data_IF_977127697833
#
_entry.id   IF_977127697833
#
_cell.length_a   1.000
_cell.length_b   1.000
_cell.length_c   1.000
_cell.angle_alpha   90.00
_cell.angle_beta   90.00
_cell.angle_gamma   90.00
#
_symmetry.space_group_name_H-M   'P 1'
#
loop_
_entity.id
_entity.type
_entity.pdbx_description
1 polymer ?
#
# COMPACT_ATOMS: atom_id res chain seq x y z
N UNK A 1 55.88 7.12 -22.48
CA UNK A 1 55.04 6.50 -21.57
C UNK A 1 54.25 7.21 -20.31
N UNK A 2 53.19 6.93 -20.68
CA UNK A 2 51.93 7.93 -19.66
C UNK A 2 50.83 7.38 -19.32
N UNK A 3 50.77 5.93 -19.04
CA UNK A 3 49.61 5.87 -18.11
C UNK A 3 48.40 6.48 -17.12
N UNK A 4 47.65 7.28 -17.73
CA UNK A 4 47.03 7.93 -17.02
C UNK A 4 45.76 6.85 -16.06
N UNK A 5 46.16 7.03 -14.76
CA UNK A 5 45.84 6.17 -14.15
C UNK A 5 43.71 6.84 -13.72
N UNK A 6 43.26 6.24 -14.28
CA UNK A 6 41.70 6.81 -14.35
C UNK A 6 41.25 5.56 -13.14
N UNK A 7 40.53 6.40 -12.17
CA UNK A 7 40.32 5.67 -10.71
C UNK A 7 38.64 5.30 -11.08
N UNK A 8 38.51 4.16 -10.75
CA UNK A 8 37.53 3.44 -11.38
C UNK A 8 36.46 3.39 -10.40
N UNK A 9 35.78 4.67 -10.69
CA UNK A 9 34.29 4.97 -10.47
C UNK A 9 33.07 3.83 -10.61
N UNK A 10 33.19 3.09 -9.53
CA UNK A 10 32.11 1.96 -10.61
C UNK A 10 30.77 2.34 -9.45
N UNK A 11 29.87 2.55 -9.16
CA UNK A 11 29.06 2.40 -8.09
C UNK A 11 28.36 0.77 -8.24
N UNK A 12 28.08 0.53 -6.97
CA UNK A 12 27.04 -0.65 -7.15
C UNK A 12 26.21 -0.64 -5.75
N UNK A 13 25.22 -1.18 -5.83
CA UNK A 13 24.33 -1.38 -4.85
C UNK A 13 24.85 -2.53 -4.29
N UNK A 14 24.52 -2.71 -2.79
CA UNK A 14 24.77 -3.95 -2.01
C UNK A 14 23.30 -3.85 -1.09
N UNK A 15 22.35 -4.72 -1.29
CA UNK A 15 21.21 -5.36 -0.32
C UNK A 15 20.45 -3.92 -0.38
N UNK A 16 19.90 -3.23 -1.13
CA UNK A 16 19.26 -2.09 -1.81
C UNK A 16 17.74 -2.37 -0.64
N UNK A 17 17.43 -1.35 0.42
CA UNK A 17 15.72 -1.32 0.04
C UNK A 17 15.03 -0.39 -0.62
N UNK A 18 14.68 -1.18 -1.97
CA UNK A 18 13.53 -0.47 -2.74
C UNK A 18 12.31 0.17 -2.18
N UNK A 19 11.98 1.40 -2.56
CA UNK A 19 10.83 1.94 -1.99
C UNK A 19 10.07 2.12 -3.26
N UNK A 20 8.69 1.71 -3.17
CA UNK A 20 7.95 2.12 -4.61
C UNK A 20 7.19 3.17 -4.18
N UNK A 21 7.26 4.25 -4.92
CA UNK A 21 6.50 5.46 -5.02
C UNK A 21 5.37 5.86 -6.36
N UNK A 22 4.22 5.68 -6.28
CA UNK A 22 3.37 5.93 -7.12
C UNK A 22 2.16 6.41 -6.72
N UNK A 23 1.50 6.98 -7.95
CA UNK A 23 -0.05 7.79 -7.93
C UNK A 23 -0.84 6.49 -7.93
N UNK A 24 -1.69 5.93 -7.49
CA UNK A 24 -2.61 4.94 -7.25
C UNK A 24 -3.15 4.73 -8.96
N UNK A 25 -3.67 5.97 -9.55
CA UNK A 25 -4.25 6.20 -10.91
C UNK A 25 -3.99 7.48 -11.89
N UNK A 26 -4.16 6.87 -12.96
CA UNK A 26 -3.93 7.85 -13.98
C UNK A 26 -4.45 9.38 -13.90
N UNK A 27 -6.07 8.99 -13.51
CA UNK A 27 -7.31 10.40 -13.46
C UNK A 27 -8.30 9.70 -12.73
N UNK A 28 -9.43 10.07 -12.71
CA UNK A 28 -9.91 10.50 -11.02
C UNK A 28 -9.80 10.18 -9.94
N UNK A 29 -8.36 10.20 -9.49
CA UNK A 29 -8.15 10.66 -8.58
C UNK A 29 -8.85 10.81 -7.42
N UNK A 30 -9.20 12.20 -7.59
CA UNK A 30 -9.63 13.02 -6.74
C UNK A 30 -11.07 12.38 -6.15
N UNK A 31 -12.32 12.12 -7.15
CA UNK A 31 -13.58 11.47 -7.37
C UNK A 31 -12.83 10.07 -6.21
N UNK A 32 -11.84 9.40 -6.61
CA UNK A 32 -12.25 8.24 -5.90
C UNK A 32 -11.68 8.71 -4.53
N UNK A 33 -10.65 9.02 -4.08
CA UNK A 33 -10.42 9.78 -2.88
C UNK A 33 -11.41 10.36 -1.92
N UNK A 34 -12.48 11.43 -2.73
CA UNK A 34 -13.50 12.07 -2.25
C UNK A 34 -14.45 10.57 -1.45
N UNK A 35 -14.53 9.48 -2.21
CA UNK A 35 -15.67 8.33 -1.85
C UNK A 35 -15.09 6.96 -1.14
N UNK A 36 -13.27 7.77 -0.36
CA UNK A 36 -13.04 6.70 0.21
C UNK A 36 -12.75 7.39 1.37
N UNK A 37 -12.54 8.33 1.33
CA UNK A 37 -12.89 9.77 2.86
C UNK A 37 -14.19 9.59 3.52
N UNK A 38 -15.37 9.36 2.49
CA UNK A 38 -16.14 9.69 2.71
C UNK A 38 -16.46 8.21 3.74
N UNK A 39 -16.39 7.17 3.19
CA UNK A 39 -16.94 5.93 3.90
C UNK A 39 -15.61 5.66 5.00
N UNK A 40 -14.53 6.23 5.30
CA UNK A 40 -14.00 6.03 5.80
C UNK A 40 -14.56 6.64 7.51
N UNK A 41 -15.32 7.88 6.98
CA UNK A 41 -15.54 8.80 8.22
C UNK A 41 -17.11 7.70 8.68
N UNK A 42 -17.89 7.19 7.72
CA UNK A 42 -18.89 6.41 7.75
C UNK A 42 -18.70 5.33 9.00
N UNK A 43 -17.30 4.53 8.31
CA UNK A 43 -17.41 3.35 8.85
C UNK A 43 -16.50 3.89 10.35
N UNK A 44 -15.92 4.53 10.48
CA UNK A 44 -15.38 4.92 12.47
C UNK A 44 -16.76 5.55 12.94
N UNK A 45 -18.11 6.28 12.21
CA UNK A 45 -18.90 6.43 12.99
C UNK A 45 -19.99 5.18 13.45
N UNK A 46 -19.81 4.22 12.72
CA UNK A 46 -20.80 2.71 12.64
C UNK A 46 -20.28 1.86 14.03
N UNK A 47 -18.63 1.62 13.70
CA UNK A 47 -18.12 1.27 14.51
C UNK A 47 -17.43 1.36 15.77
N UNK A 48 -18.56 1.33 16.57
CA UNK A 48 -18.60 1.66 18.25
C UNK A 48 -17.18 0.43 19.10
N UNK A 49 -17.65 -0.81 18.29
CA UNK A 49 -16.57 -1.47 19.55
C UNK A 49 -14.75 -0.71 18.92
N UNK A 50 -15.00 -0.73 17.54
CA UNK A 50 -13.48 -0.22 17.14
C UNK A 50 -13.03 0.84 17.89
N UNK A 51 -14.21 1.62 18.07
CA UNK A 51 -13.73 3.44 18.89
C UNK A 51 -13.42 2.98 20.22
N UNK A 52 -14.23 2.36 20.98
CA UNK A 52 -14.07 1.61 22.24
C UNK A 52 -12.40 1.19 22.55
N UNK A 53 -12.86 0.42 21.83
CA UNK A 53 -11.01 -0.14 21.86
C UNK A 53 -10.04 0.26 21.36
N UNK A 54 -10.13 1.04 20.25
CA UNK A 54 -8.92 2.57 20.04
C UNK A 54 -8.71 3.22 21.03
N UNK A 55 -9.43 3.77 21.64
CA UNK A 55 -9.65 4.60 23.16
C UNK A 55 -8.79 4.34 24.02
N UNK A 56 -8.47 3.06 24.22
CA UNK A 56 -7.95 2.24 25.20
C UNK A 56 -6.26 1.94 24.35
N UNK A 57 -6.45 1.35 23.28
CA UNK A 57 -4.93 0.81 22.51
C UNK A 57 -4.64 1.65 21.41
N UNK A 58 -5.20 2.71 21.21
CA UNK A 58 -4.73 3.22 19.85
C UNK A 58 -4.41 4.73 19.77
N UNK A 59 -3.35 5.34 20.64
CA UNK A 59 -3.27 6.53 21.07
C UNK A 59 -2.88 6.88 19.69
N UNK A 60 -4.11 8.01 19.19
CA UNK A 60 -3.83 8.62 17.62
C UNK A 60 -5.01 8.86 17.12
N UNK A 61 -6.57 7.85 17.66
CA UNK A 61 -7.60 8.42 16.78
C UNK A 61 -8.50 7.11 16.91
N UNK A 62 -8.40 6.28 15.76
CA UNK A 62 -9.32 5.12 15.33
C UNK A 62 -8.44 4.60 14.22
N UNK A 63 -8.65 3.36 14.74
CA UNK A 63 -8.04 2.34 13.91
C UNK A 63 -9.29 1.25 13.44
N UNK A 64 -9.52 0.49 12.82
CA UNK A 64 -10.62 -0.08 12.40
C UNK A 64 -9.72 -2.11 12.40
N UNK A 65 -8.62 -1.84 12.80
CA UNK A 65 -8.01 -3.12 12.24
C UNK A 65 -8.46 -4.38 13.81
N UNK A 66 -8.86 -3.67 14.33
CA UNK A 66 -9.14 -5.16 15.63
C UNK A 66 -10.71 -4.94 15.74
N UNK A 67 -11.27 -4.40 14.77
CA UNK A 67 -13.47 -4.62 14.36
C UNK A 67 -13.51 -4.68 12.76
N UNK A 68 -13.08 -4.28 11.86
CA UNK A 68 -13.22 -4.93 10.28
C UNK A 68 -12.17 -4.89 9.56
N UNK A 69 -11.37 -5.81 9.45
CA UNK A 69 -10.40 -6.39 8.99
C UNK A 69 -10.78 -6.45 7.61
N UNK A 70 -11.42 -6.85 6.71
CA UNK A 70 -12.14 -7.96 5.26
C UNK A 70 -13.16 -6.48 4.84
N UNK A 71 -12.42 -5.62 5.05
CA UNK A 71 -13.69 -4.31 4.32
C UNK A 71 -14.02 -3.76 2.84
N UNK A 72 -12.47 -4.96 2.06
CA UNK A 72 -12.92 -4.81 0.50
C UNK A 72 -13.98 -6.23 0.22
N UNK A 73 -14.20 -7.23 0.87
CA UNK A 73 -15.38 -8.03 0.77
C UNK A 73 -16.53 -7.84 0.79
N UNK A 74 -17.08 -6.38 1.54
CA UNK A 74 -18.30 -6.02 1.35
C UNK A 74 -18.39 -5.04 0.90
N UNK A 75 -17.51 -3.99 0.64
CA UNK A 75 -17.40 -2.42 0.47
C UNK A 75 -17.20 -2.27 -1.05
N UNK A 76 -17.51 -1.96 -1.92
CA UNK A 76 -16.98 -1.79 -3.28
C UNK A 76 -16.38 -0.70 -3.37
N UNK A 77 -16.22 0.25 -2.55
CA UNK A 77 -15.24 1.26 -3.08
C UNK A 77 -13.66 0.62 -2.46
N UNK A 78 -13.78 -0.09 -1.01
CA UNK A 78 -12.42 -1.01 -0.75
C UNK A 78 -12.16 -1.99 -1.63
N UNK A 79 -13.19 -2.99 -2.19
CA UNK A 79 -12.93 -3.80 -2.70
C UNK A 79 -12.30 -3.14 -4.39
N UNK A 80 -12.88 -1.82 -4.80
CA UNK A 80 -11.86 -1.25 -5.69
C UNK A 80 -10.80 -0.31 -5.63
N UNK A 81 -10.15 -0.15 -4.37
CA UNK A 81 -8.81 0.03 -3.88
C UNK A 81 -8.23 -1.30 -3.95
N UNK A 82 -8.62 -2.55 -3.29
CA UNK A 82 -7.68 -3.81 -3.49
C UNK A 82 -7.42 -4.18 -5.03
N UNK A 83 -8.29 -3.98 -5.73
CA UNK A 83 -7.76 -4.27 -7.41
C UNK A 83 -6.72 -3.55 -7.88
N UNK A 84 -6.83 -1.84 -7.56
CA UNK A 84 -5.82 -1.22 -7.58
C UNK A 84 -4.69 -1.39 -6.98
N UNK A 85 -4.25 -1.67 -5.99
CA UNK A 85 -3.58 -2.15 -5.16
C UNK A 85 -2.55 -2.82 -5.62
N UNK A 86 -3.70 -3.74 -5.58
CA UNK A 86 -2.86 -5.55 -6.14
C UNK A 86 -2.26 -5.44 -7.61
N UNK A 87 -2.44 -4.45 -8.76
CA UNK A 87 -1.66 -4.24 -9.90
C UNK A 87 -0.54 -3.08 -9.50
N UNK A 88 -0.52 -2.25 -8.19
CA UNK A 88 0.71 -1.96 -7.83
C UNK A 88 1.95 -3.31 -7.04
N UNK A 89 1.53 -3.75 -6.23
CA UNK A 89 2.05 -4.85 -5.27
C UNK A 89 2.56 -5.90 -6.26
N UNK A 90 1.95 -6.13 -8.02
CA UNK A 90 2.39 -6.95 -8.81
C UNK A 90 3.45 -6.04 -9.61
N UNK A 91 3.16 -4.62 -9.86
CA UNK A 91 4.50 -4.53 -10.32
C UNK A 91 5.76 -4.14 -9.83
N UNK A 92 5.76 -3.89 -7.99
CA UNK A 92 6.38 -3.51 -7.63
C UNK A 92 7.20 -5.46 -7.06
N UNK A 93 6.27 -6.42 -7.29
CA UNK A 93 7.36 -7.84 -7.23
C UNK A 93 8.13 -7.66 -8.11
N UNK A 94 7.69 -7.54 -9.81
CA UNK A 94 8.23 -7.46 -10.46
C UNK A 94 9.82 -6.82 -10.75
N UNK A 95 9.29 -5.69 -9.73
CA UNK A 95 10.57 -4.40 -9.61
C UNK A 95 11.91 -5.34 -9.11
N UNK A 96 11.06 -6.47 -7.75
CA UNK A 96 11.95 -7.09 -6.95
C UNK A 96 12.29 -8.57 -7.24
N UNK A 97 12.55 -8.67 -8.62
CA UNK A 97 12.35 -9.91 -9.23
C UNK A 97 12.03 -10.85 -8.13
N UNK A 98 11.30 -10.77 -7.99
CA UNK A 98 10.34 -11.92 -7.08
C UNK A 98 9.79 -13.14 -7.59
N UNK A 99 10.17 -14.10 -7.59
CA UNK A 99 10.03 -15.65 -8.42
C UNK A 99 8.50 -15.98 -7.48
N UNK A 100 7.42 -15.87 -7.72
CA UNK A 100 6.01 -16.04 -7.57
C UNK A 100 5.26 -17.23 -7.57
N UNK A 101 6.28 -18.40 -8.21
CA UNK A 101 5.91 -19.81 -8.48
C UNK A 101 4.63 -20.05 -8.89
N UNK A 102 3.83 -19.10 -9.78
CA UNK A 102 3.02 -19.42 -10.41
C UNK A 102 1.56 -18.75 -9.18
N UNK A 103 1.81 -18.26 -7.76
CA UNK A 103 0.92 -17.70 -7.03
C UNK A 103 0.69 -16.25 -7.35
N UNK A 104 -0.25 -15.89 -6.66
CA UNK A 104 -1.17 -14.34 -6.96
C UNK A 104 -0.62 -13.61 -5.81
N UNK A 105 -0.63 -12.92 -5.61
CA UNK A 105 -0.65 -11.62 -4.64
C UNK A 105 -2.39 -11.27 -4.74
N UNK A 106 -2.43 -11.65 -2.78
CA UNK A 106 -3.89 -11.48 -2.68
C UNK A 106 -3.56 -10.42 -1.36
N UNK A 107 -5.12 -9.49 -0.91
CA UNK A 107 -5.28 -8.92 0.08
C UNK A 107 -6.25 -9.95 1.13
N UNK A 108 -4.97 -9.81 2.22
CA UNK A 108 -6.22 -11.17 3.16
C UNK A 108 -7.09 -10.37 4.44
#
# INVERSE_FOLDING_TARGET
MGCLYVPFMSTRAWFPTLIYCAPLQKSGLARFNAGLAEECRQLRDFDAAGRRWSARNYPGGYTSYASMNELHRFSSTFGGLEKKLTRHVRAFARALDMDLRGRTVRLT
#
